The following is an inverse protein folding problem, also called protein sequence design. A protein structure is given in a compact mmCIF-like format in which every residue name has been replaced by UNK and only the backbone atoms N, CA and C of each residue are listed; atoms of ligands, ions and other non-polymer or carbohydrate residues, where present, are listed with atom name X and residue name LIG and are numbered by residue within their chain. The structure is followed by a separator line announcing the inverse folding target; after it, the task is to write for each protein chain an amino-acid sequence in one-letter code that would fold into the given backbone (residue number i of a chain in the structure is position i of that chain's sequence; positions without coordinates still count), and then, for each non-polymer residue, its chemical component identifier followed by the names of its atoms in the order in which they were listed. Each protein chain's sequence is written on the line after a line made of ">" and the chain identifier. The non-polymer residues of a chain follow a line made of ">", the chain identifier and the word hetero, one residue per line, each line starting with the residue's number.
data_IF_285329086961
#
_entry.id   IF_285329086961
#
_cell.length_a   1.000
_cell.length_b   1.000
_cell.length_c   1.000
_cell.angle_alpha   90.00
_cell.angle_beta   90.00
_cell.angle_gamma   90.00
#
_symmetry.space_group_name_H-M   'P 1'
#
loop_
_entity.id
_entity.type
_entity.pdbx_description
1 polymer ?
#
# COMPACT_ATOMS: atom_id res chain seq x y z
N UNK A 1 52.99 -7.93 46.32
CA UNK A 1 51.77 -7.56 46.86
C UNK A 1 51.32 -6.35 45.86
N UNK A 2 51.11 -6.76 44.69
CA UNK A 2 50.32 -6.39 43.70
C UNK A 2 49.86 -6.85 42.79
N UNK A 3 48.52 -7.75 43.14
CA UNK A 3 47.67 -8.28 41.84
C UNK A 3 46.48 -8.64 41.84
N UNK A 4 45.70 -7.61 42.75
CA UNK A 4 44.28 -7.83 42.83
C UNK A 4 43.38 -6.46 42.04
N UNK A 5 44.06 -5.64 41.37
CA UNK A 5 43.52 -4.19 41.30
C UNK A 5 42.93 -4.18 39.70
N UNK A 6 43.55 -4.87 38.78
CA UNK A 6 42.90 -4.78 37.69
C UNK A 6 41.33 -5.49 37.19
N UNK A 7 41.42 -6.70 37.88
CA UNK A 7 40.22 -7.78 37.22
C UNK A 7 38.50 -6.27 37.76
N UNK A 8 38.72 -5.94 38.53
CA UNK A 8 37.43 -5.24 39.22
C UNK A 8 36.86 -3.72 37.93
N UNK A 9 37.85 -3.65 37.30
CA UNK A 9 37.53 -2.54 36.04
C UNK A 9 37.30 -3.05 34.87
N UNK A 10 38.53 -4.45 34.59
CA UNK A 10 37.50 -5.22 32.92
C UNK A 10 36.29 -5.87 33.10
N UNK A 11 36.16 -6.14 34.38
CA UNK A 11 34.56 -6.78 35.25
C UNK A 11 33.66 -5.62 34.22
N UNK A 12 33.55 -4.39 34.84
CA UNK A 12 32.49 -3.73 35.28
C UNK A 12 32.55 -3.21 33.63
N UNK A 13 33.80 -2.91 32.90
CA UNK A 13 33.50 -2.73 31.37
C UNK A 13 33.27 -3.48 30.38
N UNK A 14 33.09 -5.11 30.68
CA UNK A 14 32.40 -5.47 29.92
C UNK A 14 30.65 -5.96 30.61
N UNK A 15 30.67 -5.56 31.88
CA UNK A 15 29.20 -5.75 32.04
C UNK A 15 28.68 -3.95 31.46
N UNK A 16 29.00 -3.26 30.63
CA UNK A 16 28.52 -1.75 30.22
C UNK A 16 28.21 -2.38 28.79
N UNK A 17 29.29 -2.89 28.13
CA UNK A 17 29.33 -3.35 26.62
C UNK A 17 27.81 -4.31 26.55
N UNK A 18 27.91 -5.63 27.50
CA UNK A 18 26.29 -6.16 27.17
C UNK A 18 25.12 -5.24 27.33
N UNK A 19 25.25 -4.38 28.20
CA UNK A 19 24.14 -4.00 28.17
C UNK A 19 24.07 -3.05 26.78
N UNK A 20 24.58 -2.43 26.50
CA UNK A 20 24.87 -1.74 25.10
C UNK A 20 24.09 -2.30 24.13
N UNK A 21 24.45 -3.58 23.45
CA UNK A 21 24.45 -4.45 22.68
C UNK A 21 22.27 -5.08 22.73
N UNK A 22 21.91 -4.70 24.00
CA UNK A 22 19.84 -5.04 24.48
C UNK A 22 19.58 -4.17 24.07
N UNK A 23 19.81 -2.65 23.47
CA UNK A 23 18.89 -1.44 23.08
C UNK A 23 18.96 -1.43 21.55
N UNK A 24 19.07 -2.48 20.64
CA UNK A 24 19.03 -2.05 19.63
C UNK A 24 18.20 -3.19 18.65
N UNK A 25 17.01 -3.56 18.96
CA UNK A 25 15.93 -4.27 18.44
C UNK A 25 14.12 -3.68 18.63
N UNK A 26 14.05 -2.32 18.88
CA UNK A 26 12.57 -1.98 18.90
C UNK A 26 12.30 -1.67 17.41
N UNK A 27 11.96 -3.17 16.83
CA UNK A 27 11.26 -3.03 15.78
C UNK A 27 10.32 -2.65 15.85
N UNK A 28 9.81 -1.15 15.36
CA UNK A 28 8.66 -0.67 15.44
C UNK A 28 7.50 -1.05 14.30
N UNK A 29 6.96 -2.41 14.91
CA UNK A 29 5.87 -2.95 14.08
C UNK A 29 4.86 -1.98 13.24
N UNK A 30 5.28 -1.86 12.08
CA UNK A 30 4.31 -1.15 11.61
C UNK A 30 2.96 -1.12 11.34
N UNK A 31 1.96 -0.87 11.99
CA UNK A 31 0.60 -1.09 11.74
C UNK A 31 -0.19 -0.76 9.86
N UNK A 32 0.09 -2.03 9.64
CA UNK A 32 -0.71 -1.90 8.14
C UNK A 32 -1.56 -2.60 8.26
N UNK A 33 -2.82 -1.76 7.44
CA UNK A 33 -3.95 -2.46 6.97
C UNK A 33 -4.65 -1.95 5.67
N UNK A 34 -4.56 -2.92 5.03
CA UNK A 34 -5.43 -2.97 3.54
C UNK A 34 -7.01 -2.93 4.19
N UNK A 35 -7.18 -1.57 3.21
CA UNK A 35 -8.72 -1.28 3.48
C UNK A 35 -9.49 -2.13 2.35
N UNK A 36 -9.09 -1.32 1.00
CA UNK A 36 -9.93 -1.82 -0.11
C UNK A 36 -8.48 -1.68 -1.18
N UNK A 37 -8.77 -1.37 -2.68
CA UNK A 37 -7.81 -1.45 -3.49
C UNK A 37 -7.04 -0.10 -3.35
N UNK A 38 -7.46 1.02 -3.06
CA UNK A 38 -7.08 2.23 -2.93
C UNK A 38 -6.64 2.54 -1.55
N UNK A 39 -7.35 2.11 -0.50
CA UNK A 39 -7.28 2.70 0.78
C UNK A 39 -6.21 1.65 1.33
N UNK A 40 -5.30 2.42 2.37
CA UNK A 40 -4.86 1.57 3.66
C UNK A 40 -4.83 2.56 4.94
N UNK A 41 -4.74 1.63 5.80
CA UNK A 41 -3.99 2.65 7.12
C UNK A 41 -3.11 2.14 7.74
N UNK A 42 -1.87 3.21 7.85
CA UNK A 42 -0.77 2.91 7.80
C UNK A 42 -0.57 3.73 9.34
N UNK A 43 0.07 3.04 10.48
CA UNK A 43 0.20 3.53 11.70
C UNK A 43 -0.48 4.38 12.42
N UNK A 44 -2.01 4.04 12.01
CA UNK A 44 -3.78 5.03 12.47
C UNK A 44 -3.96 5.62 11.23
N UNK A 45 -3.14 6.23 10.31
CA UNK A 45 -3.63 7.31 9.28
C UNK A 45 -4.07 6.58 8.53
N UNK A 46 -5.72 6.83 7.82
CA UNK A 46 -6.12 6.24 6.98
C UNK A 46 -5.48 7.34 5.66
N UNK A 47 -5.20 6.54 4.38
CA UNK A 47 -4.38 6.70 3.34
C UNK A 47 -5.56 6.37 2.13
N UNK A 48 -5.67 7.36 1.53
CA UNK A 48 -6.39 7.00 0.09
C UNK A 48 -5.31 7.20 -1.06
N UNK A 49 -4.81 6.43 -2.02
CA UNK A 49 -4.36 6.47 -3.02
C UNK A 49 -4.49 7.91 -3.84
N UNK A 50 -3.83 8.82 -4.41
CA UNK A 50 -4.92 9.78 -5.26
C UNK A 50 -4.21 9.39 -6.59
N UNK A 51 -5.44 9.85 -7.40
CA UNK A 51 -5.28 10.06 -8.68
C UNK A 51 -5.58 8.38 -9.59
N UNK A 52 -6.02 7.76 -8.54
CA UNK A 52 -6.63 7.04 -9.28
C UNK A 52 -7.98 6.13 -8.08
N UNK A 53 -8.59 5.24 -9.00
CA UNK A 53 -9.82 4.75 -8.64
C UNK A 53 -10.19 3.54 -8.60
N UNK A 54 -10.45 2.86 -7.89
CA UNK A 54 -10.43 1.56 -7.82
C UNK A 54 -11.61 0.86 -7.32
N UNK A 55 -12.39 -0.61 -8.33
CA UNK A 55 -13.34 -1.12 -7.85
C UNK A 55 -13.73 -1.13 -6.09
N UNK A 56 -15.30 -0.92 -5.91
CA UNK A 56 -15.94 -1.23 -4.36
C UNK A 56 -15.59 -2.31 -3.94
N UNK A 57 -15.26 -2.88 -2.72
CA UNK A 57 -15.24 -4.16 -2.21
C UNK A 57 -16.33 -5.10 -2.96
N UNK A 58 -17.23 -4.69 -2.77
CA UNK A 58 -18.69 -5.16 -3.25
C UNK A 58 -18.64 -5.32 -4.64
N UNK A 59 -18.07 -4.99 -5.30
CA UNK A 59 -18.33 -4.45 -7.03
C UNK A 59 -17.85 -5.58 -7.71
N UNK A 60 -18.74 -6.45 -8.43
CA UNK A 60 -18.60 -7.80 -9.23
C UNK A 60 -18.18 -6.91 -10.56
N UNK A 61 -17.31 -7.98 -11.35
CA UNK A 61 -17.01 -7.90 -12.79
C UNK A 61 -18.30 -9.72 -13.58
N UNK A 62 -17.61 -9.32 -14.94
CA UNK A 62 -17.95 -10.36 -15.69
C UNK A 62 -17.00 -11.06 -16.35
N UNK A 63 -16.41 -12.11 -15.82
CA UNK A 63 -15.21 -13.12 -16.94
C UNK A 63 -15.79 -13.62 -17.65
N UNK A 64 -15.82 -14.19 -18.92
CA UNK A 64 -16.28 -15.26 -19.69
C UNK A 64 -17.67 -15.22 -19.32
N UNK A 65 -18.62 -14.30 -18.98
CA UNK A 65 -20.09 -14.28 -18.40
C UNK A 65 -20.24 -15.13 -17.17
N UNK A 66 -19.12 -15.54 -16.32
CA UNK A 66 -19.35 -15.59 -14.84
C UNK A 66 -18.61 -14.32 -14.19
N UNK A 67 -19.17 -14.56 -12.78
CA UNK A 67 -19.48 -13.28 -11.89
C UNK A 67 -18.04 -13.66 -11.44
N UNK A 68 -17.23 -12.20 -10.92
CA UNK A 68 -16.33 -12.30 -10.27
C UNK A 68 -16.04 -11.31 -9.48
N UNK A 69 -15.66 -11.07 -8.32
CA UNK A 69 -15.26 -9.96 -7.42
C UNK A 69 -14.13 -9.47 -7.45
N UNK A 70 -14.29 -8.30 -8.68
CA UNK A 70 -13.02 -7.16 -8.99
C UNK A 70 -12.66 -6.41 -7.92
N UNK A 71 -13.56 -6.05 -7.30
CA UNK A 71 -13.00 -5.19 -5.90
C UNK A 71 -12.19 -5.79 -4.94
N UNK A 72 -12.51 -7.29 -4.68
CA UNK A 72 -11.31 -8.04 -3.57
C UNK A 72 -10.35 -8.40 -4.57
N UNK A 73 -10.75 -8.53 -5.84
CA UNK A 73 -9.18 -9.12 -6.59
C UNK A 73 -8.60 -7.87 -6.62
N UNK A 74 -8.29 -6.19 -6.83
CA UNK A 74 -7.65 -5.27 -6.47
C UNK A 74 -7.19 -5.08 -5.16
N UNK A 75 -7.74 -5.57 -4.04
CA UNK A 75 -7.57 -5.45 -2.70
C UNK A 75 -6.58 -6.48 -2.66
N UNK A 76 -6.70 -7.91 -2.76
CA UNK A 76 -5.95 -8.79 -3.07
C UNK A 76 -4.67 -8.65 -3.56
N UNK A 77 -4.85 -7.99 -4.31
CA UNK A 77 -3.46 -7.55 -5.75
C UNK A 77 -2.84 -6.59 -4.90
N UNK A 78 -3.14 -5.47 -4.18
CA UNK A 78 -2.57 -4.57 -3.50
C UNK A 78 -1.27 -5.34 -2.43
N UNK A 79 -2.11 -6.13 -1.62
CA UNK A 79 -1.88 -6.57 -0.50
C UNK A 79 -0.97 -7.59 -0.70
N UNK A 80 -1.18 -8.32 -2.20
CA UNK A 80 0.62 -9.22 -2.86
C UNK A 80 1.35 -7.86 -3.16
N UNK A 81 1.24 -6.89 -3.71
CA UNK A 81 2.23 -6.00 -4.00
C UNK A 81 2.88 -5.94 -2.81
N UNK A 82 2.20 -5.17 -1.52
CA UNK A 82 3.03 -4.76 -0.77
C UNK A 82 3.63 -5.98 0.03
N UNK A 83 3.25 -7.08 0.68
CA UNK A 83 3.78 -8.23 0.95
C UNK A 83 4.16 -7.83 2.47
N UNK A 84 5.24 -7.96 3.27
CA UNK A 84 5.89 -7.98 4.24
C UNK A 84 6.95 -6.30 4.43
N UNK A 85 6.44 -6.01 2.97
CA UNK A 85 6.72 -4.41 2.78
C UNK A 85 6.12 -3.06 3.81
N UNK A 86 6.61 -1.72 3.84
CA UNK A 86 6.20 -0.81 4.33
C UNK A 86 6.24 -0.13 3.75
N UNK A 87 4.75 0.70 2.69
CA UNK A 87 4.44 1.45 2.18
C UNK A 87 5.26 3.07 2.88
N UNK A 88 5.96 3.82 1.77
CA UNK A 88 6.39 4.89 1.77
C UNK A 88 5.54 5.99 1.02
N UNK A 89 4.90 6.93 1.92
CA UNK A 89 3.95 7.71 1.15
C UNK A 89 4.18 8.75 1.03
N UNK A 90 4.21 9.54 0.07
CA UNK A 90 4.48 11.27 -0.08
C UNK A 90 2.56 11.68 -0.08
N UNK A 91 2.29 12.78 0.70
CA UNK A 91 1.09 12.96 0.88
C UNK A 91 0.89 14.25 0.26
N UNK A 92 -0.41 14.67 -0.24
CA UNK A 92 -0.76 15.51 -1.08
C UNK A 92 -2.02 16.45 -1.06
N UNK A 93 -2.42 15.92 0.43
CA UNK A 93 -3.74 16.69 0.77
C UNK A 93 -4.56 15.74 1.66
N UNK A 94 -5.61 16.24 1.40
CA UNK A 94 -7.02 15.48 2.34
C UNK A 94 -8.09 15.67 0.98
N UNK A 95 -8.84 14.94 1.45
CA UNK A 95 -10.45 14.69 0.76
C UNK A 95 -11.32 15.08 1.53
N UNK A 96 -12.85 15.10 1.15
CA UNK A 96 -13.88 15.68 1.70
C UNK A 96 -14.15 14.91 2.98
N UNK A 97 -13.41 13.64 2.85
CA UNK A 97 -13.43 12.74 4.50
C UNK A 97 -12.27 12.30 5.42
N UNK A 98 -11.86 13.32 5.02
CA UNK A 98 -10.46 13.83 5.91
C UNK A 98 -9.40 12.84 5.65
N UNK A 99 -9.72 11.86 4.90
CA UNK A 99 -8.73 10.87 4.11
C UNK A 99 -7.37 11.52 3.85
N UNK A 100 -6.17 10.83 4.22
CA UNK A 100 -5.28 11.67 3.55
C UNK A 100 -4.87 11.01 1.93
N UNK A 101 -4.57 11.62 1.19
CA UNK A 101 -4.49 11.63 0.23
C UNK A 101 -2.99 11.58 -0.34
N UNK A 102 -2.35 10.38 -0.98
CA UNK A 102 -0.82 10.16 -1.16
C UNK A 102 -0.77 9.42 -1.99
N UNK A 103 0.32 9.21 -2.59
CA UNK A 103 1.23 8.53 -3.32
C UNK A 103 1.94 7.88 -2.66
N UNK A 104 1.83 6.06 -2.66
CA UNK A 104 2.51 5.23 -1.79
C UNK A 104 3.18 4.66 -2.49
N UNK A 105 4.47 4.13 -2.13
CA UNK A 105 5.30 3.50 -3.02
C UNK A 105 6.01 2.20 -1.91
N UNK A 106 6.02 1.44 -2.78
CA UNK A 106 6.91 0.05 -2.19
C UNK A 106 8.19 -0.14 -2.28
N UNK A 107 9.31 -0.43 -2.46
CA UNK A 107 10.92 -0.89 -3.72
C UNK A 107 10.82 0.20 -4.36
N UNK A 108 10.35 1.61 -4.10
CA UNK A 108 10.38 2.70 -5.61
C UNK A 108 9.61 2.70 -6.15
N UNK A 109 8.83 1.85 -6.16
CA UNK A 109 7.43 1.39 -7.43
C UNK A 109 6.22 1.93 -6.74
N UNK A 110 5.71 2.85 -7.98
CA UNK A 110 4.36 3.55 -7.01
C UNK A 110 3.13 2.32 -6.90
N UNK A 111 2.34 2.54 -6.22
CA UNK A 111 1.05 1.33 -5.94
C UNK A 111 -0.13 1.69 -6.60
N UNK A 112 0.17 3.03 -7.13
CA UNK A 112 -0.98 3.84 -8.24
C UNK A 112 -0.96 3.38 -9.29
N UNK A 113 0.24 3.25 -9.99
CA UNK A 113 0.08 3.30 -10.87
C UNK A 113 0.64 1.52 -11.52
N UNK A 114 1.28 0.90 -10.08
CA UNK A 114 0.85 -0.65 -10.12
C UNK A 114 -0.45 -1.62 -10.50
N UNK A 115 -1.19 -0.49 -9.71
CA UNK A 115 -2.18 -1.26 -9.72
C UNK A 115 -3.48 -0.79 -10.92
N UNK A 116 -3.36 0.30 -11.54
CA UNK A 116 -3.56 1.30 -13.22
C UNK A 116 -2.64 0.09 -13.97
N UNK A 117 -1.99 0.08 -13.63
CA UNK A 117 -1.49 -0.76 -14.75
C UNK A 117 -1.38 -2.39 -15.06
N UNK A 118 -1.71 -3.04 -13.65
CA UNK A 118 -2.31 -4.17 -13.84
C UNK A 118 -3.81 -4.17 -14.16
N UNK A 119 -4.61 -3.12 -14.69
CA UNK A 119 -5.58 -3.13 -14.65
C UNK A 119 -7.01 -3.65 -13.72
N UNK A 120 -6.47 -2.84 -12.51
CA UNK A 120 -7.33 -3.66 -11.22
C UNK A 120 -6.95 -2.14 -10.74
N UNK A 121 -6.90 -0.47 -11.59
CA UNK A 121 -7.10 0.74 -10.71
C UNK A 121 -7.78 1.40 -12.07
N UNK A 122 -8.47 2.69 -11.77
CA UNK A 122 -8.79 3.73 -13.30
C UNK A 122 -7.98 4.52 -12.91
N UNK A 123 -7.00 5.29 -13.91
CA UNK A 123 -6.71 6.79 -14.21
C UNK A 123 -8.04 7.60 -13.88
N UNK A 124 -8.09 8.62 -12.50
CA UNK A 124 -9.00 9.23 -12.15
C UNK A 124 -8.64 10.54 -12.98
N UNK A 125 -9.01 10.49 -13.92
CA UNK A 125 -9.11 12.02 -14.69
C UNK A 125 -9.17 13.08 -14.29
N UNK A 126 -10.52 13.46 -13.39
CA UNK A 126 -10.72 14.40 -12.85
C UNK A 126 -9.90 15.19 -11.61
N UNK A 127 -8.92 14.50 -11.09
CA UNK A 127 -8.13 14.63 -10.15
C UNK A 127 -7.01 14.91 -10.64
N UNK A 128 -6.54 13.68 -11.49
CA UNK A 128 -4.98 13.81 -11.98
C UNK A 128 -4.92 12.89 -13.68
N UNK A 129 -3.73 13.44 -14.23
CA UNK A 129 -3.70 12.83 -15.47
C UNK A 129 -2.61 11.91 -15.42
N UNK A 130 -1.66 11.99 -14.27
CA UNK A 130 -0.53 10.92 -14.29
C UNK A 130 -0.61 9.56 -14.61
N UNK A 131 -2.04 8.58 -14.63
CA UNK A 131 -1.91 7.71 -14.82
C UNK A 131 -2.35 7.35 -16.00
N UNK A 132 -2.76 7.73 -16.59
CA UNK A 132 -3.48 7.75 -18.05
C UNK A 132 -2.65 7.03 -19.06
N UNK A 133 -1.27 6.79 -19.48
CA UNK A 133 -0.14 6.05 -20.12
C UNK A 133 -0.15 4.96 -19.43
N UNK A 134 -0.64 4.73 -17.63
CA UNK A 134 -0.20 2.98 -17.33
C UNK A 134 -1.68 2.43 -17.03
N UNK A 135 -2.89 3.12 -17.46
CA UNK A 135 -4.14 2.87 -18.17
C UNK A 135 -4.09 2.59 -19.36
N UNK A 136 -3.97 3.08 -20.63
CA UNK A 136 -3.72 2.82 -21.76
C UNK A 136 -3.02 1.63 -22.03
N UNK A 137 -2.12 0.98 -21.56
CA UNK A 137 -1.31 0.14 -21.40
C UNK A 137 -1.65 -1.41 -21.03
N UNK A 138 -2.27 -0.78 -19.91
CA UNK A 138 -3.79 -1.63 -19.03
C UNK A 138 -4.40 -2.14 -20.74
N UNK A 139 -5.20 -1.00 -21.11
CA UNK A 139 -6.27 -1.58 -22.01
C UNK A 139 -5.82 -1.98 -23.11
N UNK A 140 -4.66 -1.77 -23.61
CA UNK A 140 -4.22 -2.28 -24.94
C UNK A 140 -3.75 -3.50 -24.46
N UNK A 141 -3.40 -3.80 -23.85
CA UNK A 141 -3.07 -5.72 -23.24
C UNK A 141 -4.01 -6.29 -22.76
N UNK A 142 -5.30 -5.70 -22.35
CA UNK A 142 -6.44 -6.33 -21.76
C UNK A 142 -6.07 -7.10 -20.26
N UNK A 143 -5.33 -6.36 -19.41
CA UNK A 143 -5.13 -6.71 -18.60
C UNK A 143 -5.81 -6.50 -17.16
N UNK A 144 -6.51 -7.72 -16.66
CA UNK A 144 -6.97 -7.13 -15.41
C UNK A 144 -8.64 -7.14 -15.74
N UNK A 145 -9.38 -6.19 -15.16
CA UNK A 145 -10.73 -5.87 -15.83
C UNK A 145 -11.08 -5.09 -17.00
N UNK A 146 -10.11 -4.84 -17.54
CA UNK A 146 -10.24 -4.66 -19.54
C UNK A 146 -10.36 -5.86 -19.78
N UNK A 147 -9.79 -7.13 -19.46
CA UNK A 147 -10.80 -8.63 -19.98
C UNK A 147 -11.62 -9.09 -19.92
N UNK A 148 -12.81 -7.79 -18.87
CA UNK A 148 -13.83 -8.33 -18.75
C UNK A 148 -15.09 -7.49 -18.81
N UNK A 149 -16.27 -7.56 -18.88
CA UNK A 149 -17.52 -6.35 -18.87
C UNK A 149 -18.21 -5.88 -17.36
N UNK A 150 -17.20 -4.72 -17.20
CA UNK A 150 -17.57 -4.18 -15.82
C UNK A 150 -18.10 -2.86 -16.26
N UNK A 151 -18.65 -2.08 -14.89
CA UNK A 151 -18.98 -1.12 -14.30
C UNK A 151 -17.73 -0.25 -13.81
N UNK A 152 -17.65 1.26 -14.29
CA UNK A 152 -16.33 1.52 -13.89
C UNK A 152 -16.83 2.40 -12.40
N UNK A 153 -16.04 2.62 -11.28
CA UNK A 153 -16.44 2.38 -9.71
C UNK A 153 -17.22 3.96 -9.53
N UNK A 154 -17.07 4.86 -9.72
CA UNK A 154 -17.73 6.23 -9.74
C UNK A 154 -19.30 6.07 -10.16
N UNK A 155 -19.49 5.14 -11.25
CA UNK A 155 -20.79 4.67 -11.89
C UNK A 155 -21.27 3.00 -11.28
N UNK A 156 -20.84 2.60 -10.48
CA UNK A 156 -21.53 1.52 -9.94
C UNK A 156 -21.50 2.21 -8.12
N UNK A 157 -21.02 3.20 -7.95
CA UNK A 157 -21.03 3.80 -6.59
C UNK A 157 -22.98 5.15 -6.56
N UNK A 158 -23.04 5.30 -7.73
CA UNK A 158 -24.04 6.26 -7.77
C UNK A 158 -25.56 4.73 -8.16
N UNK A 159 -25.27 3.11 -7.97
CA UNK A 159 -26.02 2.29 -8.13
C UNK A 159 -26.53 2.00 -6.53
N UNK A 160 -25.65 2.31 -5.38
CA UNK A 160 -26.12 1.80 -3.79
C UNK A 160 -26.62 3.16 -3.54
#
# INVERSE_FOLDING_TARGET
>A
MYLFHNDYHVKKLLGILILSFFWCNLSLANNLKVIDGDTIVLNGEKIRFSGIDTPELKQTCLQNDVEVDCGISAKILLVKKIGNNTPQCIREGKDIYKRTLAECFVNGESLSSFLVRSGYAFAYRKYSTKFIKDEDFAKDNKLGMWSMTFQYPWDFRKTL
#
